data_IF_050002193566
#
_entry.id   IF_050002193566
#
_cell.length_a   1.000
_cell.length_b   1.000
_cell.length_c   1.000
_cell.angle_alpha   90.00
_cell.angle_beta   90.00
_cell.angle_gamma   90.00
#
_symmetry.space_group_name_H-M   'P 1'
#
loop_
_entity.id
_entity.type
_entity.pdbx_description
1 polymer ?
#
# COMPACT_ATOMS: atom_id res chain seq x y z
N UNK A 1 -11.82 -43.68 -21.58
CA UNK A 1 -12.22 -41.86 -21.58
C UNK A 1 -11.53 -42.26 -22.95
N UNK A 2 -13.01 -41.62 -23.74
CA UNK A 2 -13.07 -40.91 -24.99
C UNK A 2 -12.62 -39.81 -25.18
N UNK A 3 -12.24 -39.44 -26.36
CA UNK A 3 -11.67 -37.80 -26.68
C UNK A 3 -12.70 -36.90 -26.21
N UNK A 4 -14.17 -37.55 -26.48
CA UNK A 4 -15.42 -36.77 -26.36
C UNK A 4 -15.85 -36.32 -24.93
N UNK A 5 -15.18 -37.12 -24.21
CA UNK A 5 -15.02 -36.95 -22.32
C UNK A 5 -14.09 -35.51 -22.17
N UNK A 6 -13.17 -35.93 -23.01
CA UNK A 6 -12.12 -34.38 -22.55
C UNK A 6 -12.42 -33.45 -22.95
N UNK A 7 -13.25 -32.90 -24.26
CA UNK A 7 -13.55 -31.96 -24.71
C UNK A 7 -15.03 -31.21 -24.07
N UNK A 8 -15.49 -32.25 -23.56
CA UNK A 8 -17.06 -31.75 -22.26
C UNK A 8 -16.87 -30.95 -21.14
N UNK A 9 -15.61 -31.49 -20.52
CA UNK A 9 -14.86 -31.39 -19.71
C UNK A 9 -13.51 -30.36 -19.75
N UNK A 10 -13.11 -30.02 -20.94
CA UNK A 10 -12.61 -28.69 -21.59
C UNK A 10 -13.49 -27.84 -21.68
N UNK A 11 -14.71 -27.73 -22.11
CA UNK A 11 -15.93 -26.82 -21.79
C UNK A 11 -16.59 -26.25 -20.67
N UNK A 12 -16.60 -27.53 -19.46
CA UNK A 12 -16.86 -26.88 -18.04
C UNK A 12 -15.95 -25.86 -17.82
N UNK A 13 -14.44 -26.69 -18.32
CA UNK A 13 -13.91 -25.61 -17.27
C UNK A 13 -13.18 -24.10 -17.81
N UNK A 14 -14.02 -24.34 -19.53
CA UNK A 14 -13.79 -22.64 -19.91
C UNK A 14 -15.09 -21.78 -19.56
N UNK A 15 -16.63 -22.81 -19.24
CA UNK A 15 -17.34 -21.93 -18.31
C UNK A 15 -17.53 -21.37 -17.35
N UNK A 16 -16.99 -22.62 -16.37
CA UNK A 16 -16.11 -22.06 -14.62
C UNK A 16 -15.27 -20.54 -14.75
N UNK A 17 -14.35 -20.32 -15.70
CA UNK A 17 -13.33 -19.54 -16.44
C UNK A 17 -14.06 -18.16 -16.94
N UNK A 18 -15.61 -18.45 -17.67
CA UNK A 18 -16.19 -17.57 -18.08
C UNK A 18 -16.89 -16.91 -17.46
N UNK A 19 -17.56 -17.43 -16.36
CA UNK A 19 -18.43 -16.67 -15.46
C UNK A 19 -17.42 -15.82 -14.38
N UNK A 20 -16.18 -16.28 -14.59
CA UNK A 20 -15.03 -15.71 -12.89
C UNK A 20 -14.67 -14.20 -13.72
N UNK A 21 -15.65 -12.87 -13.23
CA UNK A 21 -15.12 -11.86 -12.69
C UNK A 21 -13.93 -11.51 -13.87
N UNK A 22 -14.64 -11.27 -15.52
CA UNK A 22 -13.12 -10.64 -15.93
C UNK A 22 -14.82 -9.75 -16.98
N UNK A 23 -15.55 -9.60 -17.08
CA UNK A 23 -16.29 -8.43 -17.42
C UNK A 23 -16.33 -8.02 -16.37
N UNK A 24 -16.67 -7.35 -15.44
CA UNK A 24 -16.86 -6.22 -14.26
C UNK A 24 -15.63 -5.46 -14.32
N UNK A 25 -14.17 -6.19 -15.13
CA UNK A 25 -13.09 -5.08 -15.04
C UNK A 25 -12.89 -4.08 -16.40
N UNK A 26 -13.97 -4.21 -17.19
CA UNK A 26 -14.35 -3.39 -18.05
C UNK A 26 -15.46 -2.52 -18.23
N UNK A 27 -15.73 -2.33 -17.39
CA UNK A 27 -17.27 -0.57 -17.08
C UNK A 27 -15.89 0.41 -16.34
N UNK A 28 -15.78 1.39 -16.73
CA UNK A 28 -15.71 1.94 -16.26
C UNK A 28 -16.32 2.76 -15.27
N UNK A 29 -17.63 2.76 -14.95
CA UNK A 29 -18.79 2.58 -13.47
C UNK A 29 -18.52 1.89 -12.45
N UNK A 30 -18.01 0.49 -12.51
CA UNK A 30 -17.41 -0.64 -11.51
C UNK A 30 -16.26 -0.46 -11.85
N UNK A 31 -15.01 0.25 -11.66
CA UNK A 31 -13.92 0.04 -11.42
C UNK A 31 -13.73 1.06 -10.12
N UNK A 32 -13.49 0.12 -8.64
CA UNK A 32 -13.37 0.65 -7.72
C UNK A 32 -12.38 1.76 -7.38
N UNK A 33 -12.81 3.00 -6.93
CA UNK A 33 -11.82 3.75 -7.29
C UNK A 33 -10.72 3.76 -6.30
N UNK A 34 -9.43 4.46 -6.03
CA UNK A 34 -8.68 4.28 -5.75
C UNK A 34 -8.27 3.95 -4.27
N UNK A 35 -9.46 5.19 -3.85
CA UNK A 35 -9.54 5.04 -2.23
C UNK A 35 -10.41 3.68 -1.63
N UNK A 36 -11.36 3.65 -2.62
CA UNK A 36 -12.14 1.66 -2.37
C UNK A 36 -10.82 0.41 -2.22
N UNK A 37 -9.95 0.61 -3.10
CA UNK A 37 -8.77 0.23 -2.96
C UNK A 37 -7.67 -0.26 -1.88
N UNK A 38 -7.85 1.27 -1.19
CA UNK A 38 -6.93 1.21 -0.08
C UNK A 38 -7.92 1.38 1.04
N UNK A 39 -9.26 1.38 1.18
CA UNK A 39 -10.04 0.48 1.92
C UNK A 39 -9.93 -0.72 2.22
N UNK A 40 -9.89 -1.49 1.57
CA UNK A 40 -9.76 -3.11 1.05
C UNK A 40 -8.29 -3.31 1.84
N UNK A 41 -7.52 -2.54 1.38
CA UNK A 41 -6.21 -2.97 1.71
C UNK A 41 -5.83 -2.73 3.43
N UNK A 42 -6.06 -1.64 3.86
CA UNK A 42 -6.43 -1.23 4.92
C UNK A 42 -7.00 -2.38 6.28
N UNK A 43 -8.13 -2.83 5.40
CA UNK A 43 -8.44 -4.25 6.24
C UNK A 43 -8.10 -5.20 6.25
N UNK A 44 -7.70 -5.55 5.17
CA UNK A 44 -6.53 -6.41 5.02
C UNK A 44 -5.34 -6.43 6.03
N UNK A 45 -5.04 -5.59 5.63
CA UNK A 45 -3.97 -5.21 6.88
C UNK A 45 -3.90 -5.24 8.31
N UNK A 46 -5.20 -4.90 8.69
CA UNK A 46 -6.07 -5.38 9.97
C UNK A 46 -6.55 -6.33 10.44
N UNK A 47 -7.02 -7.32 9.35
CA UNK A 47 -6.88 -8.94 9.42
C UNK A 47 -6.21 -9.40 9.26
N UNK A 48 -5.07 -9.29 9.31
CA UNK A 48 -3.17 -9.71 9.35
C UNK A 48 -3.01 -10.43 7.93
N UNK A 49 -4.38 -10.16 7.23
CA UNK A 49 -3.75 -10.93 5.31
C UNK A 49 -2.58 -10.46 4.37
N UNK A 50 -2.45 -9.11 5.14
CA UNK A 50 -1.06 -8.38 4.44
C UNK A 50 -0.15 -7.76 5.42
N UNK A 51 1.23 -8.51 5.19
CA UNK A 51 2.26 -8.35 5.94
C UNK A 51 2.38 -6.38 6.31
N UNK A 52 2.32 -5.98 7.53
CA UNK A 52 2.42 -4.62 7.91
C UNK A 52 3.58 -4.31 7.67
N UNK A 53 4.78 -5.19 7.44
CA UNK A 53 6.27 -4.87 7.49
C UNK A 53 6.65 -4.41 6.29
N UNK A 54 7.14 -3.08 5.72
CA UNK A 54 7.67 -3.34 4.78
C UNK A 54 9.32 -3.54 4.84
N UNK A 55 9.95 -4.45 3.78
CA UNK A 55 10.84 -4.66 4.01
C UNK A 55 11.90 -4.18 2.34
N UNK A 56 13.10 -3.58 2.29
CA UNK A 56 14.01 -3.17 1.14
C UNK A 56 15.23 -3.57 1.28
N UNK A 57 15.76 -4.62 0.31
CA UNK A 57 17.07 -4.74 0.13
C UNK A 57 17.93 -3.93 -0.22
N UNK A 58 18.86 -2.65 0.73
CA UNK A 58 19.51 -1.66 -0.01
C UNK A 58 20.86 -1.36 0.46
N UNK A 59 21.82 -1.94 0.06
CA UNK A 59 22.74 -1.53 0.90
C UNK A 59 23.40 -0.05 0.81
N UNK A 60 22.85 0.84 0.31
CA UNK A 60 23.41 2.33 -0.04
C UNK A 60 22.35 3.15 0.99
N UNK A 61 21.41 2.87 0.78
CA UNK A 61 20.23 3.29 2.08
C UNK A 61 20.91 3.21 3.44
N UNK A 62 21.38 1.52 3.47
CA UNK A 62 21.73 1.17 4.69
C UNK A 62 23.07 1.84 5.23
N UNK A 63 23.90 2.13 4.26
CA UNK A 63 25.30 2.79 4.48
C UNK A 63 24.45 4.26 4.81
N UNK A 64 23.94 5.17 4.35
CA UNK A 64 23.52 5.98 4.64
C UNK A 64 22.95 6.17 5.90
N UNK A 65 21.89 5.38 6.66
CA UNK A 65 21.76 5.34 8.17
C UNK A 65 22.42 5.10 8.97
N UNK A 66 23.61 4.26 8.69
CA UNK A 66 24.80 4.08 9.12
C UNK A 66 25.21 4.86 9.75
N UNK A 67 25.83 6.12 8.55
CA UNK A 67 26.37 6.86 8.52
C UNK A 67 25.70 7.96 9.35
N UNK A 68 24.54 8.45 8.87
CA UNK A 68 23.79 9.59 10.03
C UNK A 68 23.46 9.27 11.55
N UNK A 69 23.40 7.46 11.65
CA UNK A 69 23.30 7.36 13.34
C UNK A 69 25.19 7.53 13.88
N UNK A 70 26.21 7.38 12.91
CA UNK A 70 27.44 7.76 13.04
C UNK A 70 27.87 9.35 13.65
N UNK A 71 27.01 9.83 13.02
CA UNK A 71 27.51 11.06 13.00
C UNK A 71 26.47 11.97 14.01
N UNK A 72 25.65 11.17 14.70
CA UNK A 72 24.46 11.73 15.28
C UNK A 72 23.61 12.66 14.89
N UNK A 73 23.42 12.91 13.77
CA UNK A 73 22.43 13.12 12.54
C UNK A 73 21.11 12.86 12.35
N UNK A 74 20.61 11.64 13.25
CA UNK A 74 18.83 11.25 12.85
C UNK A 74 18.48 11.97 13.19
N UNK A 75 18.46 12.82 14.74
CA UNK A 75 17.00 13.36 15.11
C UNK A 75 17.11 14.68 14.32
N UNK A 76 17.82 15.15 13.31
CA UNK A 76 18.00 16.42 12.33
C UNK A 76 17.28 16.35 11.24
N UNK A 77 17.72 15.03 10.99
CA UNK A 77 17.07 14.98 9.75
C UNK A 77 15.32 13.90 9.86
N UNK A 78 15.11 13.66 10.98
CA UNK A 78 14.23 13.11 11.79
C UNK A 78 13.05 14.38 11.52
N UNK A 79 13.48 15.55 11.98
CA UNK A 79 12.86 16.70 12.71
C UNK A 79 12.24 17.58 11.22
N UNK A 80 13.35 17.01 10.09
CA UNK A 80 13.51 18.06 8.94
C UNK A 80 12.33 17.21 7.94
N UNK A 81 12.37 16.19 8.46
CA UNK A 81 11.64 15.15 7.26
C UNK A 81 10.04 15.08 7.93
N UNK A 82 9.94 15.16 8.99
CA UNK A 82 8.66 15.93 10.08
C UNK A 82 8.12 17.23 9.76
N UNK A 83 8.67 18.12 9.42
CA UNK A 83 8.36 19.06 9.19
C UNK A 83 7.55 19.37 7.81
N UNK A 84 8.41 18.78 6.75
CA UNK A 84 8.37 18.82 5.46
C UNK A 84 6.69 17.61 5.30
N UNK A 85 6.46 16.93 6.11
CA UNK A 85 4.99 16.22 5.38
C UNK A 85 4.05 16.77 6.62
N UNK A 86 3.22 17.43 5.66
CA UNK A 86 2.03 17.93 6.12
C UNK A 86 0.60 16.84 6.82
N UNK A 87 1.25 15.58 7.16
CA UNK A 87 0.28 15.25 7.71
C UNK A 87 0.30 14.72 9.05
N UNK A 88 -0.25 13.97 10.27
CA UNK A 88 0.14 13.51 11.28
C UNK A 88 0.98 12.10 11.28
N UNK A 89 2.17 12.29 11.56
CA UNK A 89 3.03 11.39 11.53
C UNK A 89 2.90 9.96 12.62
N UNK A 90 2.69 10.82 13.77
CA UNK A 90 2.01 9.77 14.94
C UNK A 90 3.90 8.77 15.16
N UNK A 91 4.81 9.68 14.78
CA UNK A 91 6.38 8.88 15.02
C UNK A 91 6.97 9.82 16.18
N UNK A 92 7.15 9.25 17.41
CA UNK A 92 7.84 10.25 18.65
C UNK A 92 9.76 9.83 18.65
N UNK A 93 9.83 8.79 17.93
CA UNK A 93 11.43 9.05 18.51
C UNK A 93 12.24 8.86 16.82
N UNK A 94 13.54 8.80 16.65
CA UNK A 94 14.28 9.10 15.44
C UNK A 94 15.03 7.47 15.04
N UNK A 95 14.23 6.64 14.60
CA UNK A 95 14.91 5.42 14.51
C UNK A 95 15.05 5.30 12.89
N UNK A 96 15.84 4.56 12.88
CA UNK A 96 15.72 4.16 11.42
C UNK A 96 14.25 3.93 10.52
N UNK A 97 13.82 3.21 10.98
CA UNK A 97 12.29 2.80 10.84
C UNK A 97 11.19 4.25 10.56
N UNK A 98 11.96 4.81 11.33
CA UNK A 98 11.16 6.49 11.03
C UNK A 98 11.67 6.96 10.17
N UNK A 99 12.64 7.41 9.86
CA UNK A 99 13.30 8.18 8.74
C UNK A 99 12.65 7.57 7.60
N UNK A 100 12.67 6.01 7.72
CA UNK A 100 12.06 5.43 6.48
C UNK A 100 10.78 5.84 6.05
N UNK A 101 10.03 5.51 7.07
CA UNK A 101 8.15 5.75 6.83
C UNK A 101 8.05 6.67 6.87
N UNK A 102 8.66 8.27 7.27
CA UNK A 102 8.36 9.75 6.99
C UNK A 102 9.01 9.69 5.45
N UNK A 103 10.17 9.60 4.75
CA UNK A 103 11.28 9.65 3.34
C UNK A 103 10.14 8.68 2.57
N UNK A 104 9.53 7.73 2.78
CA UNK A 104 8.59 7.77 2.15
C UNK A 104 7.03 8.38 2.04
N UNK A 105 6.84 8.68 2.44
CA UNK A 105 5.51 9.64 3.19
C UNK A 105 5.94 11.15 2.57
N UNK A 106 6.91 11.80 2.91
CA UNK A 106 7.32 12.96 1.90
C UNK A 106 7.44 12.62 0.45
N UNK A 107 8.13 11.48 -0.17
CA UNK A 107 8.24 11.31 -1.26
C UNK A 107 6.78 10.96 -1.84
N UNK A 108 5.83 10.58 -1.62
CA UNK A 108 4.70 10.26 -1.65
C UNK A 108 3.96 11.61 -2.36
N UNK A 109 4.09 12.19 -1.07
CA UNK A 109 3.13 13.38 -1.01
C UNK A 109 3.40 14.80 -2.18
N UNK A 110 5.10 14.60 -2.33
CA UNK A 110 5.89 15.97 -3.63
C UNK A 110 6.07 15.11 -4.30
N UNK A 111 5.69 13.68 -4.58
CA UNK A 111 6.04 12.98 -5.49
C UNK A 111 4.84 12.25 -6.37
N UNK A 112 3.59 12.29 -5.99
CA UNK A 112 2.56 11.97 -6.75
C UNK A 112 1.15 13.03 -6.58
N UNK A 113 0.52 12.98 -7.64
CA UNK A 113 -0.86 13.69 -7.53
C UNK A 113 -1.73 12.86 -6.85
N UNK A 114 -2.64 13.58 -5.55
CA UNK A 114 -3.55 12.71 -4.91
C UNK A 114 -3.09 11.39 -4.20
N UNK A 115 -2.19 10.30 -4.55
CA UNK A 115 -2.48 9.53 -3.49
C UNK A 115 -2.38 9.18 -1.79
N UNK A 116 -1.66 11.06 -1.18
CA UNK A 116 -1.91 10.92 -0.04
C UNK A 116 -3.49 11.25 0.43
N UNK A 117 -3.84 12.04 -0.49
CA UNK A 117 -5.36 12.39 -0.38
C UNK A 117 -6.04 11.24 -0.26
N UNK A 118 -5.84 10.25 -1.26
CA UNK A 118 -6.86 9.31 -0.95
C UNK A 118 -6.68 8.71 -0.09
N UNK A 119 -5.34 8.70 0.37
CA UNK A 119 -5.00 7.49 1.28
C UNK A 119 -5.81 8.07 2.71
N UNK A 120 -5.95 9.40 2.75
CA UNK A 120 -6.10 10.44 3.74
C UNK A 120 -8.37 10.07 3.76
N UNK A 121 -8.84 10.09 2.63
CA UNK A 121 -9.53 9.85 2.58
C UNK A 121 -10.28 8.06 2.71
N UNK A 122 -9.98 7.42 2.72
CA UNK A 122 -9.82 5.98 3.06
C UNK A 122 -10.03 5.54 4.66
N UNK A 123 -8.85 6.42 5.38
CA UNK A 123 -8.77 6.17 6.35
C UNK A 123 -9.92 7.21 7.25
N UNK A 124 -10.22 8.17 6.74
CA UNK A 124 -11.99 8.89 7.00
C UNK A 124 -12.95 7.89 6.87
N UNK A 125 -13.18 7.61 5.59
CA UNK A 125 -14.15 6.58 5.24
C UNK A 125 -14.33 5.03 6.15
N UNK A 126 -13.17 4.77 6.71
CA UNK A 126 -13.10 3.30 7.51
C UNK A 126 -13.93 3.74 8.95
N UNK A 127 -13.26 4.99 9.05
CA UNK A 127 -13.83 5.26 10.58
C UNK A 127 -15.17 5.67 10.45
N UNK A 128 -15.41 6.18 9.66
CA UNK A 128 -17.52 6.58 9.13
C UNK A 128 -18.34 5.49 9.27
N UNK A 129 -17.84 4.41 8.81
CA UNK A 129 -17.90 2.58 8.23
C UNK A 129 -18.29 1.99 10.20
N UNK A 130 -17.59 2.35 10.63
CA UNK A 130 -17.00 1.23 11.70
C UNK A 130 -18.31 2.14 13.16
N UNK A 131 -19.01 2.72 13.11
CA UNK A 131 -20.48 3.12 13.65
C UNK A 131 -21.49 2.72 13.75
#
# INVERSE_FOLDING_TARGET
MTDNDIDERLDELREEESTGNRLDRDDPQNQASFVDVLVDALDSAEAGDLSETVTAYDPTLAAVLQALEEDDRMDDIFNQLREAYDGESGLTDESRSAIIRLAVRVGLQEGTDDVMDDLKQAVEDRRTTTI
#
